data_IF_265026868216
#
_entry.id   IF_265026868216
#
_cell.length_a   1.000
_cell.length_b   1.000
_cell.length_c   1.000
_cell.angle_alpha   90.00
_cell.angle_beta   90.00
_cell.angle_gamma   90.00
#
_symmetry.space_group_name_H-M   'P 1'
#
loop_
_entity.id
_entity.type
_entity.pdbx_description
1 polymer ?
#
# COMPACT_ATOMS: atom_id res chain seq x y z
N UNK A 1 -8.83 -21.20 43.30
CA UNK A 1 -8.70 -21.71 41.88
C UNK A 1 -8.91 -20.33 41.14
N UNK A 2 -9.92 -19.63 41.46
CA UNK A 2 -10.23 -18.54 40.58
C UNK A 2 -8.88 -17.76 40.24
N UNK A 3 -8.10 -17.52 41.30
CA UNK A 3 -6.91 -16.55 41.32
C UNK A 3 -5.83 -17.02 40.64
N UNK A 4 -5.73 -18.58 40.23
CA UNK A 4 -4.77 -19.16 39.54
C UNK A 4 -5.36 -19.08 38.39
N UNK A 5 -6.22 -18.83 37.91
CA UNK A 5 -7.74 -18.96 36.18
C UNK A 5 -7.26 -17.53 36.17
N UNK A 6 -7.25 -16.83 36.79
CA UNK A 6 -6.82 -15.27 36.60
C UNK A 6 -5.42 -15.18 35.92
N UNK A 7 -4.23 -15.66 36.69
CA UNK A 7 -3.34 -15.50 36.21
C UNK A 7 -2.60 -16.24 35.72
N UNK A 8 -2.83 -17.28 35.05
CA UNK A 8 -3.06 -18.34 33.65
C UNK A 8 -3.75 -17.10 32.51
N UNK A 9 -4.84 -16.74 32.49
CA UNK A 9 -5.14 -16.18 31.33
C UNK A 9 -4.72 -14.55 31.49
N UNK A 10 -3.71 -13.74 32.34
CA UNK A 10 -3.30 -12.71 32.05
C UNK A 10 -2.01 -12.96 31.12
N UNK A 11 -1.32 -13.92 31.77
CA UNK A 11 -0.20 -14.96 31.30
C UNK A 11 0.20 -14.93 29.66
N UNK A 12 -1.58 -15.53 29.28
CA UNK A 12 -1.35 -15.86 28.03
C UNK A 12 -1.66 -14.86 27.02
N UNK A 13 -2.20 -13.57 27.45
CA UNK A 13 -2.51 -12.14 26.94
C UNK A 13 -1.07 -11.59 26.45
N UNK A 14 0.06 -11.68 27.92
CA UNK A 14 1.71 -10.99 27.36
C UNK A 14 1.78 -11.33 26.15
N UNK A 15 1.65 -12.69 25.78
CA UNK A 15 3.02 -13.43 24.91
C UNK A 15 1.82 -13.28 23.59
N UNK A 16 1.09 -12.54 23.41
CA UNK A 16 0.02 -12.48 22.17
C UNK A 16 0.84 -10.99 21.75
N UNK A 17 1.10 -10.51 22.74
CA UNK A 17 1.53 -8.77 22.07
C UNK A 17 3.23 -8.78 21.40
N UNK A 18 3.83 -9.81 22.15
CA UNK A 18 5.67 -9.82 21.85
C UNK A 18 5.59 -11.00 20.50
N UNK A 19 4.82 -11.12 19.66
CA UNK A 19 4.89 -12.06 18.83
C UNK A 19 4.62 -10.98 17.57
N UNK A 20 3.81 -10.03 17.49
CA UNK A 20 2.88 -9.05 16.93
C UNK A 20 3.78 -8.30 16.16
N UNK A 21 5.11 -7.61 17.01
CA UNK A 21 6.25 -6.27 16.65
C UNK A 21 7.00 -7.19 15.77
N UNK A 22 7.19 -8.65 15.94
CA UNK A 22 8.27 -9.79 15.14
C UNK A 22 7.90 -9.64 13.56
N UNK A 23 6.43 -9.66 13.12
CA UNK A 23 5.86 -9.77 12.30
C UNK A 23 6.41 -8.56 11.10
N UNK A 24 6.66 -7.32 12.03
CA UNK A 24 7.02 -5.97 11.13
C UNK A 24 8.52 -6.63 10.76
N UNK A 25 9.31 -6.87 11.29
CA UNK A 25 10.82 -7.21 11.82
C UNK A 25 10.77 -8.49 10.72
N UNK A 26 10.18 -9.15 10.42
CA UNK A 26 10.47 -10.84 9.62
C UNK A 26 9.87 -10.04 8.17
N UNK A 27 9.13 -9.27 8.28
CA UNK A 27 8.65 -8.89 6.66
C UNK A 27 10.55 -8.11 6.39
N UNK A 28 10.68 -7.55 7.11
CA UNK A 28 11.67 -6.87 6.53
C UNK A 28 12.99 -7.64 6.11
N UNK A 29 13.23 -8.54 7.09
CA UNK A 29 14.23 -9.18 6.88
C UNK A 29 14.23 -10.51 5.65
N UNK A 30 12.90 -11.23 5.41
CA UNK A 30 12.31 -11.75 4.63
C UNK A 30 12.98 -10.57 3.26
N UNK A 31 11.98 -9.42 3.15
CA UNK A 31 12.39 -8.52 2.06
C UNK A 31 13.92 -8.11 1.92
N UNK A 32 14.15 -7.99 2.54
CA UNK A 32 16.26 -8.04 2.43
C UNK A 32 16.57 -9.33 2.37
N UNK A 33 16.34 -10.40 2.35
CA UNK A 33 16.54 -12.09 1.22
C UNK A 33 15.78 -12.62 0.10
N UNK A 34 15.24 -11.03 -0.11
CA UNK A 34 14.16 -11.20 -1.87
C UNK A 34 13.44 -12.73 -1.33
N UNK A 35 12.70 -12.71 -0.59
CA UNK A 35 11.63 -13.83 -0.33
C UNK A 35 10.17 -12.93 -0.21
N UNK A 36 10.08 -12.15 -1.28
CA UNK A 36 8.57 -11.51 -1.25
C UNK A 36 7.74 -12.00 -1.20
N UNK A 37 7.63 -13.50 -1.34
CA UNK A 37 5.89 -13.92 -1.05
C UNK A 37 5.69 -13.79 0.72
N UNK A 38 6.97 -14.24 1.08
CA UNK A 38 6.97 -14.17 2.59
C UNK A 38 6.85 -13.02 3.34
N UNK A 39 8.10 -11.95 2.38
CA UNK A 39 7.53 -10.81 3.39
C UNK A 39 6.36 -9.92 3.44
N UNK A 40 5.35 -10.44 1.93
CA UNK A 40 3.97 -9.57 2.07
C UNK A 40 3.48 -10.60 3.15
N UNK A 41 3.37 -11.53 3.33
CA UNK A 41 3.30 -12.83 4.49
C UNK A 41 3.03 -12.01 6.02
N UNK A 42 4.43 -11.81 6.16
CA UNK A 42 4.31 -11.30 7.27
C UNK A 42 4.05 -9.49 7.52
N UNK A 43 4.02 -9.21 6.26
CA UNK A 43 3.74 -6.94 6.97
C UNK A 43 2.00 -7.35 6.70
N UNK A 44 1.61 -8.47 6.37
CA UNK A 44 0.08 -8.54 6.31
C UNK A 44 -0.38 -8.81 7.32
N UNK A 45 0.34 -9.67 7.95
CA UNK A 45 -0.17 -10.23 9.10
C UNK A 45 0.02 -8.62 10.33
N UNK A 46 1.04 -7.75 10.57
CA UNK A 46 1.35 -6.96 10.75
C UNK A 46 0.51 -5.86 10.80
N UNK A 47 -0.21 -5.77 9.27
CA UNK A 47 -0.98 -4.55 9.19
C UNK A 47 -2.43 -5.11 9.22
N UNK A 48 -2.93 -6.13 9.74
CA UNK A 48 -4.27 -6.52 10.05
C UNK A 48 -4.33 -6.56 11.57
N UNK A 49 -3.06 -6.42 12.49
CA UNK A 49 -3.16 -6.26 13.81
C UNK A 49 -2.82 -4.92 14.48
N UNK A 50 -4.36 -4.99 15.29
CA UNK A 50 -4.25 -3.92 15.90
C UNK A 50 -3.12 -3.16 16.79
N UNK A 51 -2.13 -3.71 17.25
CA UNK A 51 -1.11 -3.24 17.77
C UNK A 51 -0.04 -2.57 16.94
N UNK A 52 0.03 -2.97 15.65
CA UNK A 52 1.30 -2.48 14.56
C UNK A 52 0.12 -1.61 13.47
N UNK A 53 -0.73 -2.16 13.10
CA UNK A 53 -1.86 -1.47 11.98
C UNK A 53 -1.37 0.24 11.91
N UNK A 54 -1.08 0.53 13.15
CA UNK A 54 -1.09 2.27 13.08
C UNK A 54 0.74 2.00 13.44
N UNK A 55 1.55 1.16 13.46
CA UNK A 55 2.92 1.34 13.49
C UNK A 55 3.90 2.23 11.99
N UNK A 56 4.42 3.37 12.08
CA UNK A 56 4.97 3.57 11.60
C UNK A 56 6.26 3.11 10.44
N UNK A 57 6.64 2.37 11.34
CA UNK A 57 7.84 1.60 11.02
C UNK A 57 6.91 0.61 10.04
N UNK A 58 5.94 -0.11 10.23
CA UNK A 58 5.07 -0.77 9.41
C UNK A 58 5.20 -0.38 7.94
N UNK A 59 4.44 0.61 8.27
CA UNK A 59 3.63 1.86 6.77
C UNK A 59 5.04 1.82 5.99
N UNK A 60 5.99 2.25 6.53
CA UNK A 60 7.47 2.15 5.64
C UNK A 60 8.10 1.05 5.03
N UNK A 61 7.65 -0.07 6.00
CA UNK A 61 8.35 -1.37 5.43
C UNK A 61 7.03 -1.96 4.09
N UNK A 62 5.60 -2.01 4.58
CA UNK A 62 4.61 -1.96 3.51
C UNK A 62 5.21 -1.37 2.18
N UNK A 63 5.19 -0.32 2.08
CA UNK A 63 5.43 0.15 1.19
C UNK A 63 6.46 0.24 0.45
N UNK A 64 7.72 -0.47 0.97
CA UNK A 64 8.62 -0.66 -0.01
C UNK A 64 9.01 -2.55 -0.47
N UNK A 65 8.11 -3.26 0.25
CA UNK A 65 8.01 -4.52 0.05
C UNK A 65 6.96 -4.30 -1.07
N UNK A 66 5.68 -3.58 -1.48
CA UNK A 66 4.67 -3.35 -1.93
C UNK A 66 4.97 -2.60 -3.50
N UNK A 67 5.75 -1.84 -3.28
CA UNK A 67 6.63 -1.38 -4.36
C UNK A 67 7.44 -2.22 -5.25
N UNK A 68 8.14 -3.28 -4.70
CA UNK A 68 8.92 -4.35 -4.87
C UNK A 68 8.09 -5.22 -5.88
N UNK A 69 7.02 -5.45 -5.28
CA UNK A 69 5.89 -7.16 -5.46
C UNK A 69 5.56 -5.98 -7.06
N UNK A 70 4.76 -4.46 -7.08
CA UNK A 70 4.04 -4.08 -7.80
C UNK A 70 4.84 -4.14 -9.44
N UNK A 71 6.00 -3.95 -9.16
CA UNK A 71 7.27 -3.49 -9.89
C UNK A 71 7.62 -5.03 -10.67
N UNK A 72 7.99 -5.84 -10.30
CA UNK A 72 8.92 -6.68 -10.90
C UNK A 72 8.45 -8.67 -10.12
N UNK A 73 7.44 -8.34 -9.34
CA UNK A 73 6.61 -9.64 -8.73
C UNK A 73 5.09 -9.72 -9.02
N UNK A 74 4.87 -9.16 -9.54
CA UNK A 74 3.23 -9.11 -10.50
C UNK A 74 2.69 -10.04 -10.11
N UNK A 75 3.15 -11.69 -10.21
CA UNK A 75 3.07 -12.47 -10.20
C UNK A 75 2.27 -13.13 -8.83
N UNK A 76 2.90 -12.35 -7.48
CA UNK A 76 2.48 -12.59 -6.18
C UNK A 76 1.74 -11.84 -5.39
N UNK A 77 1.45 -10.83 -6.22
CA UNK A 77 0.44 -9.58 -6.14
C UNK A 77 0.03 -8.63 -7.67
N UNK A 78 -1.04 -9.58 -8.45
CA UNK A 78 -1.21 -8.63 -9.44
C UNK A 78 -1.91 -7.29 -9.08
N UNK A 79 -2.71 -6.97 -7.85
CA UNK A 79 -3.24 -6.05 -7.30
C UNK A 79 -2.67 -4.85 -6.06
N UNK A 80 -0.99 -5.60 -6.24
CA UNK A 80 0.20 -4.64 -5.24
C UNK A 80 0.11 -3.34 -5.50
N UNK A 81 -0.17 -2.94 -6.27
CA UNK A 81 -0.46 -1.57 -6.71
C UNK A 81 -1.23 -0.39 -4.99
N UNK A 82 -2.55 -0.80 -5.31
CA UNK A 82 -3.36 -0.57 -4.19
C UNK A 82 -2.90 -0.19 -2.99
N UNK A 83 -2.06 -1.62 -2.17
CA UNK A 83 -1.30 -1.66 -1.89
C UNK A 83 -0.10 -0.75 -0.86
N UNK A 84 0.47 -0.78 -2.32
CA UNK A 84 1.52 0.42 -2.06
C UNK A 84 1.41 1.56 -2.00
N UNK A 85 0.10 2.31 -2.76
CA UNK A 85 -0.18 3.66 -2.81
C UNK A 85 -0.32 3.92 -1.61
N UNK A 86 -1.28 3.12 -1.08
CA UNK A 86 -2.09 3.34 0.76
C UNK A 86 -0.93 3.36 1.67
N UNK A 87 0.25 2.55 1.65
CA UNK A 87 1.38 2.38 2.41
C UNK A 87 2.16 3.62 2.25
N UNK A 88 2.26 4.44 0.73
CA UNK A 88 2.75 5.70 0.58
C UNK A 88 2.04 6.73 1.15
N UNK A 89 0.99 6.53 1.12
CA UNK A 89 0.42 7.97 1.53
C UNK A 89 0.69 7.74 3.56
N UNK A 90 0.23 6.53 4.07
CA UNK A 90 0.41 6.41 4.79
C UNK A 90 1.73 6.65 5.70
N UNK A 91 2.79 6.68 5.23
CA UNK A 91 4.37 7.54 5.30
C UNK A 91 4.71 8.81 5.18
N UNK A 92 3.00 9.64 4.39
CA UNK A 92 3.13 10.97 4.45
C UNK A 92 2.39 11.52 5.93
N UNK A 93 2.07 10.96 6.91
CA UNK A 93 1.32 10.95 8.16
C UNK A 93 2.29 12.15 8.78
N UNK A 94 1.59 12.66 10.24
CA UNK A 94 2.61 13.72 10.68
C UNK A 94 2.55 13.46 12.27
N UNK A 95 3.37 13.15 12.61
CA UNK A 95 3.98 12.69 14.35
C UNK A 95 2.64 14.01 15.11
N UNK A 96 3.03 14.01 16.62
CA UNK A 96 2.38 15.22 17.14
C UNK A 96 2.96 15.87 17.15
N UNK A 97 4.34 16.34 16.31
CA UNK A 97 5.45 17.51 16.18
C UNK A 97 5.26 17.94 14.68
N UNK A 98 4.06 17.86 14.24
CA UNK A 98 3.79 17.96 12.65
C UNK A 98 5.45 17.13 11.71
N UNK A 99 5.94 16.67 12.13
CA UNK A 99 7.12 15.71 11.10
C UNK A 99 6.48 14.76 11.01
N UNK A 100 6.80 14.16 9.41
CA UNK A 100 6.90 13.07 8.95
C UNK A 100 7.33 11.98 9.59
N UNK A 101 6.10 10.86 10.15
CA UNK A 101 6.23 9.97 11.37
C UNK A 101 6.99 8.97 10.87
N UNK A 102 7.18 8.53 9.42
CA UNK A 102 8.95 7.63 9.20
C UNK A 102 10.06 7.75 8.61
N UNK A 103 10.16 9.27 8.57
CA UNK A 103 11.76 10.26 9.04
C UNK A 103 12.73 9.61 9.52
N UNK A 104 12.70 8.66 10.53
CA UNK A 104 13.71 7.84 10.86
C UNK A 104 14.11 6.60 9.94
N UNK A 105 13.53 6.50 8.85
CA UNK A 105 13.65 4.94 8.22
C UNK A 105 13.99 5.47 6.48
N UNK A 106 13.01 6.69 6.33
CA UNK A 106 12.98 7.29 4.18
C UNK A 106 12.72 8.38 4.76
N UNK A 107 13.64 9.36 3.69
CA UNK A 107 13.48 10.48 4.12
C UNK A 107 12.17 10.96 2.86
N UNK A 108 11.01 11.89 2.77
CA UNK A 108 10.16 12.40 2.84
C UNK A 108 10.03 12.42 0.86
N UNK A 109 11.15 12.70 -0.01
CA UNK A 109 11.61 12.84 -1.17
C UNK A 109 11.28 11.44 -2.26
N UNK A 110 11.83 10.44 -0.90
CA UNK A 110 11.86 9.05 -1.63
C UNK A 110 10.68 7.92 -1.42
N UNK A 111 9.46 8.75 -0.44
CA UNK A 111 7.80 8.39 -0.25
C UNK A 111 7.48 8.77 -1.61
N UNK A 112 7.65 10.48 -2.10
CA UNK A 112 6.95 10.99 -2.58
C UNK A 112 7.41 10.18 -4.62
N UNK A 113 8.75 9.77 -4.43
CA UNK A 113 9.13 9.59 -5.52
C UNK A 113 8.27 7.88 -5.41
N UNK A 114 8.06 7.11 -4.97
CA UNK A 114 7.03 5.78 -4.49
C UNK A 114 6.09 6.28 -5.19
N UNK A 115 5.08 7.43 -4.73
CA UNK A 115 3.78 7.60 -5.06
C UNK A 115 3.75 7.46 -6.37
N UNK A 116 4.48 8.42 -6.98
CA UNK A 116 4.84 8.88 -8.48
C UNK A 116 4.91 7.50 -9.42
N UNK A 117 5.50 6.78 -9.18
CA UNK A 117 5.90 5.49 -9.30
C UNK A 117 4.16 4.61 -9.39
N UNK A 118 3.50 4.79 -8.16
CA UNK A 118 2.16 4.03 -7.78
C UNK A 118 1.20 4.70 -9.29
N UNK A 119 1.49 5.88 -9.26
CA UNK A 119 0.35 6.85 -9.81
C UNK A 119 0.34 5.71 -11.57
N UNK A 120 2.36 6.30 -12.11
CA UNK A 120 2.03 5.63 -13.19
C UNK A 120 1.74 4.16 -13.58
N UNK A 121 2.30 3.67 -12.70
CA UNK A 121 1.58 1.50 -12.77
C UNK A 121 -0.01 1.94 -12.59
N UNK A 122 -0.48 2.70 -11.84
CA UNK A 122 -2.43 2.99 -12.03
C UNK A 122 -2.69 3.18 -12.99
N UNK A 123 -1.85 4.10 -13.92
CA UNK A 123 -2.56 4.76 -15.45
C UNK A 123 -2.65 3.77 -15.94
N UNK A 124 -1.06 3.22 -16.24
CA UNK A 124 -0.76 2.14 -17.00
C UNK A 124 -1.57 0.60 -17.43
N UNK A 125 -1.51 -0.08 -15.85
CA UNK A 125 -2.57 -1.11 -15.68
C UNK A 125 -3.95 -1.10 -15.80
N UNK A 126 -4.63 0.25 -15.44
CA UNK A 126 -5.70 0.41 -15.58
C UNK A 126 -6.26 0.81 -17.56
N UNK A 127 -5.40 0.97 -18.11
CA UNK A 127 -5.52 0.59 -19.70
C UNK A 127 -5.44 -0.70 -20.16
N UNK A 128 -4.32 -1.42 -19.17
CA UNK A 128 -4.35 -2.58 -19.65
C UNK A 128 -5.62 -3.74 -18.98
N UNK A 129 -6.22 -3.63 -18.12
CA UNK A 129 -7.19 -4.05 -17.48
C UNK A 129 -8.63 -3.61 -18.56
N UNK A 130 -8.80 -2.06 -18.87
CA UNK A 130 -9.63 -1.80 -20.10
C UNK A 130 -9.80 -2.80 -20.99
N UNK A 131 -8.33 -3.12 -21.95
CA UNK A 131 -7.93 -3.98 -22.92
C UNK A 131 -8.29 -5.15 -23.23
N UNK A 132 -8.49 -5.74 -21.61
CA UNK A 132 -8.91 -6.95 -21.23
C UNK A 132 -10.30 -7.11 -20.92
N UNK A 133 -10.93 -5.81 -20.83
CA UNK A 133 -12.09 -5.98 -20.50
C UNK A 133 -12.89 -5.93 -18.76
N UNK A 134 -11.33 -5.93 -17.99
CA UNK A 134 -11.92 -5.79 -16.49
C UNK A 134 -12.10 -4.63 -16.25
N UNK A 135 -13.41 -3.91 -16.77
CA UNK A 135 -14.00 -2.37 -16.86
C UNK A 135 -14.28 -1.58 -15.12
N UNK A 136 -14.42 -2.88 -14.39
CA UNK A 136 -14.66 -2.25 -12.92
C UNK A 136 -12.89 -2.27 -12.52
N UNK A 137 -12.16 -3.27 -12.85
CA UNK A 137 -11.00 -2.92 -12.19
C UNK A 137 -9.91 -1.94 -12.91
N UNK A 138 -10.14 -1.35 -14.01
CA UNK A 138 -9.67 -0.14 -14.61
C UNK A 138 -10.33 1.25 -14.38
N UNK A 139 -11.98 1.25 -13.95
CA UNK A 139 -12.32 2.38 -13.22
C UNK A 139 -11.78 2.30 -11.89
N UNK A 140 -11.54 1.57 -11.03
CA UNK A 140 -11.53 1.25 -9.85
C UNK A 140 -9.53 1.68 -9.96
N UNK A 141 -8.30 1.22 -10.86
CA UNK A 141 -7.16 1.96 -10.71
C UNK A 141 -7.06 3.95 -10.88
N UNK A 142 -8.26 3.83 -11.92
CA UNK A 142 -8.10 5.24 -12.40
C UNK A 142 -8.73 6.01 -11.18
N UNK A 143 -9.66 5.56 -10.55
CA UNK A 143 -10.25 6.30 -9.29
C UNK A 143 -9.17 6.75 -7.81
N UNK A 144 -8.63 5.47 -7.58
CA UNK A 144 -6.90 5.57 -6.97
C UNK A 144 -6.10 6.78 -7.16
N UNK A 145 -5.96 6.96 -8.45
CA UNK A 145 -5.13 7.98 -8.73
C UNK A 145 -5.30 9.48 -8.34
N UNK A 146 -6.49 9.89 -8.35
CA UNK A 146 -7.03 10.62 -7.15
C UNK A 146 -6.62 11.35 -6.08
N UNK A 147 -6.28 10.25 -5.17
CA UNK A 147 -5.52 10.54 -3.75
C UNK A 147 -3.95 10.22 -3.97
N UNK A 148 -3.64 10.68 -5.36
CA UNK A 148 -2.41 10.89 -5.19
C UNK A 148 -1.53 11.96 -6.00
N UNK A 149 -2.88 12.61 -6.73
CA UNK A 149 -2.50 13.97 -7.61
C UNK A 149 -2.49 15.20 -6.52
N UNK A 150 -3.03 15.31 -5.21
CA UNK A 150 -2.65 16.33 -4.57
C UNK A 150 -1.32 16.17 -3.77
N UNK A 151 -0.61 15.19 -3.70
CA UNK A 151 0.62 14.47 -3.10
C UNK A 151 1.76 14.67 -4.18
N UNK A 152 1.54 14.90 -5.62
CA UNK A 152 2.31 15.32 -6.72
C UNK A 152 2.78 17.03 -6.70
N UNK A 153 3.88 17.41 -5.71
CA UNK A 153 4.16 18.53 -5.73
C UNK A 153 4.75 19.18 -6.65
N UNK A 154 5.73 17.93 -7.66
CA UNK A 154 6.56 18.26 -8.22
C UNK A 154 6.09 18.16 -9.95
N UNK A 155 4.58 18.28 -9.85
CA UNK A 155 4.05 17.78 -11.25
C UNK A 155 4.33 16.93 -11.84
N UNK A 156 4.70 15.61 -11.52
CA UNK A 156 5.77 14.40 -12.31
C UNK A 156 4.41 13.38 -12.79
N UNK A 157 3.35 13.72 -12.43
CA UNK A 157 2.33 12.86 -13.23
C UNK A 157 1.53 13.89 -14.32
N UNK A 158 1.63 14.99 -14.03
CA UNK A 158 1.49 16.05 -14.67
C UNK A 158 1.92 15.90 -16.47
N UNK A 159 3.33 16.15 -15.92
CA UNK A 159 4.45 15.88 -16.96
C UNK A 159 4.07 14.88 -17.90
N UNK A 160 3.73 13.57 -17.17
CA UNK A 160 3.54 12.48 -18.07
C UNK A 160 1.73 12.28 -18.28
N UNK A 161 1.31 13.48 -18.48
CA UNK A 161 -0.13 13.52 -19.09
C UNK A 161 -1.38 13.00 -18.13
N UNK A 162 -1.03 12.66 -16.83
CA UNK A 162 -1.53 11.65 -15.62
C UNK A 162 -2.41 12.94 -14.81
N UNK A 163 -3.34 13.48 -15.55
CA UNK A 163 -4.33 14.54 -15.49
C UNK A 163 -5.63 14.29 -14.92
N UNK A 164 -6.21 15.00 -14.17
CA UNK A 164 -7.95 14.80 -13.96
C UNK A 164 -8.58 14.44 -15.59
N UNK A 165 -8.47 15.14 -16.17
CA UNK A 165 -9.27 15.14 -17.46
C UNK A 165 -9.09 13.48 -18.29
N UNK A 166 -7.64 13.34 -18.26
CA UNK A 166 -7.03 11.92 -19.10
C UNK A 166 -7.90 11.06 -17.89
N UNK A 167 -7.62 10.75 -16.90
CA UNK A 167 -8.25 9.99 -15.50
C UNK A 167 -9.61 9.71 -16.16
N UNK A 168 -10.33 11.05 -15.74
CA UNK A 168 -11.63 10.74 -16.15
C UNK A 168 -12.61 10.09 -17.58
N UNK A 169 -11.43 10.44 -18.70
CA UNK A 169 -11.82 9.90 -19.93
C UNK A 169 -11.97 8.20 -20.13
N UNK A 170 -11.00 8.05 -19.24
CA UNK A 170 -10.85 6.63 -19.61
C UNK A 170 -11.56 5.97 -18.65
N UNK A 171 -12.17 6.65 -17.14
CA UNK A 171 -13.23 6.24 -16.61
C UNK A 171 -14.53 6.11 -16.95
N UNK A 172 -14.33 7.16 -18.12
CA UNK A 172 -15.96 7.62 -19.20
C UNK A 172 -16.17 6.59 -20.07
N UNK A 173 -14.40 6.07 -20.40
CA UNK A 173 -14.68 4.92 -21.66
C UNK A 173 -15.20 3.35 -20.96
N UNK A 174 -14.50 3.06 -19.89
CA UNK A 174 -15.37 1.96 -18.88
C UNK A 174 -16.09 1.74 -18.50
N UNK A 175 -16.74 3.20 -18.07
CA UNK A 175 -17.88 3.12 -17.71
C UNK A 175 -19.25 2.61 -18.76
N UNK A 176 -19.03 2.92 -19.64
CA UNK A 176 -19.76 3.24 -21.05
C UNK A 176 -20.07 1.79 -21.67
N UNK A 177 -18.69 0.82 -21.23
CA UNK A 177 -18.69 -0.58 -21.79
C UNK A 177 -19.65 -1.72 -20.48
N UNK A 178 -19.76 -1.02 -19.74
CA UNK A 178 -20.27 -1.48 -19.06
C UNK A 178 -21.71 -1.55 -18.74
N UNK A 179 -22.19 -0.41 -19.08
CA UNK A 179 -23.28 -0.44 -19.37
C UNK A 179 -24.09 -0.94 -20.91
N UNK A 180 -23.18 -1.19 -21.68
CA UNK A 180 -23.21 -2.18 -23.00
C UNK A 180 -23.51 -3.90 -22.55
N UNK A 181 -22.87 -3.99 -21.26
CA UNK A 181 -23.04 -5.77 -21.32
C UNK A 181 -24.63 -5.78 -20.26
N UNK A 182 -25.24 -4.71 -19.63
CA UNK A 182 -26.36 -5.07 -18.96
C UNK A 182 -27.55 -5.19 -20.12
#
# INVERSE_FOLDING_TARGET
>A
MKKIILILLVSIISTIGFSQSKNVQNAFNSFRQEKFAEAKHFIDLAYNNESTSNDPKMWNYRAKIYLEIMQKHTDIDANAVFSATEAHIRCLDRDKKGRIAVRKWTKEESILNGLVQCGYNLFNTAVEDYNSKDYHLSIKKNNEIFRIIPLDKDGILERGKIVPSSIYKNMFLAALQLDDVE
#
